data_IF_799402666422
#
_entry.id   IF_799402666422
#
_cell.length_a   1.000
_cell.length_b   1.000
_cell.length_c   1.000
_cell.angle_alpha   90.00
_cell.angle_beta   90.00
_cell.angle_gamma   90.00
#
_symmetry.space_group_name_H-M   'P 1'
#
loop_
_entity.id
_entity.type
_entity.pdbx_description
1 polymer ?
#
# COMPACT_ATOMS: atom_id res chain seq x y z
N UNK A 1 10.87 19.18 -12.09
CA UNK A 1 9.73 19.87 -11.14
C UNK A 1 8.84 18.80 -10.81
N UNK A 2 8.59 17.86 -10.96
CA UNK A 2 7.33 16.54 -10.77
C UNK A 2 7.51 16.25 -9.09
N UNK A 3 8.94 15.49 -9.06
CA UNK A 3 9.19 15.00 -7.07
C UNK A 3 8.62 16.10 -6.21
N UNK A 4 8.26 17.32 -5.98
CA UNK A 4 7.84 17.46 -4.71
C UNK A 4 6.33 17.64 -5.05
N UNK A 5 5.61 17.72 -5.78
CA UNK A 5 4.44 17.61 -6.37
C UNK A 5 3.59 16.70 -6.48
N UNK A 6 4.18 15.31 -6.37
CA UNK A 6 3.93 13.96 -6.14
C UNK A 6 4.17 13.86 -4.68
N UNK A 7 4.98 14.37 -4.25
CA UNK A 7 4.92 14.62 -2.29
C UNK A 7 3.48 14.77 -2.01
N UNK A 8 3.48 16.06 -2.08
CA UNK A 8 3.01 17.07 -2.11
C UNK A 8 0.86 16.66 -2.17
N UNK A 9 1.28 16.01 -2.99
CA UNK A 9 -0.14 14.72 -3.51
C UNK A 9 -0.08 13.76 -2.77
N UNK A 10 0.57 12.57 -3.06
CA UNK A 10 1.03 11.75 -2.65
C UNK A 10 0.59 11.03 -1.12
N UNK A 11 1.66 12.30 -0.11
CA UNK A 11 1.29 12.44 0.92
C UNK A 11 0.37 13.37 2.04
N UNK A 12 0.62 14.40 1.18
CA UNK A 12 -0.42 16.04 1.70
C UNK A 12 -1.96 15.31 1.88
N UNK A 13 -2.49 14.86 0.72
CA UNK A 13 -3.62 14.36 0.75
C UNK A 13 -4.01 13.60 1.55
N UNK A 14 -3.59 12.17 2.22
CA UNK A 14 -3.56 11.16 3.54
C UNK A 14 -3.12 11.78 4.36
N UNK A 15 -2.35 12.50 4.50
CA UNK A 15 -2.28 13.15 5.89
C UNK A 15 -3.29 13.72 6.25
N UNK A 16 -3.55 15.03 5.38
CA UNK A 16 -4.44 15.69 5.96
C UNK A 16 -6.02 15.27 6.37
N UNK A 17 -6.40 14.10 5.28
CA UNK A 17 -7.76 13.32 5.62
C UNK A 17 -7.31 12.72 6.99
N UNK A 18 -6.39 12.15 7.20
CA UNK A 18 -6.10 11.72 8.40
C UNK A 18 -5.95 12.65 9.73
N UNK A 19 -5.36 13.84 9.56
CA UNK A 19 -5.36 14.80 10.89
C UNK A 19 -7.09 14.87 11.22
N UNK A 20 -7.57 15.52 10.03
CA UNK A 20 -9.60 15.85 9.95
C UNK A 20 -10.17 14.88 10.93
N UNK A 21 -9.72 13.09 10.74
CA UNK A 21 -10.14 11.79 11.01
C UNK A 21 -9.88 11.76 12.36
N UNK A 22 -8.77 12.11 13.20
CA UNK A 22 -8.22 12.13 14.38
C UNK A 22 -8.80 12.73 15.24
N UNK A 23 -8.96 14.34 14.06
CA UNK A 23 -9.32 15.78 15.29
C UNK A 23 -11.35 15.46 15.43
N UNK A 24 -11.84 14.41 14.31
CA UNK A 24 -13.32 14.08 14.52
C UNK A 24 -13.75 13.26 15.09
N UNK A 25 -12.38 12.07 15.65
CA UNK A 25 -12.30 10.75 16.03
C UNK A 25 -13.89 10.67 17.00
N UNK A 26 -14.01 11.96 17.89
CA UNK A 26 -14.81 11.61 19.18
C UNK A 26 -16.39 11.57 18.54
N UNK A 27 -16.24 12.46 17.51
CA UNK A 27 -18.07 12.77 16.57
C UNK A 27 -18.11 11.86 15.33
N UNK A 28 -17.25 10.78 15.08
CA UNK A 28 -17.64 9.97 13.78
C UNK A 28 -18.82 9.65 13.81
N UNK A 29 -19.70 9.17 14.84
CA UNK A 29 -20.75 8.86 15.09
C UNK A 29 -22.07 10.06 14.61
N UNK A 30 -21.79 11.07 15.04
CA UNK A 30 -22.68 12.21 14.25
C UNK A 30 -23.04 12.85 12.99
N UNK A 31 -23.97 12.64 12.69
CA UNK A 31 -25.18 12.71 11.56
C UNK A 31 -23.96 13.64 10.37
N UNK A 32 -23.34 14.36 10.88
CA UNK A 32 -22.78 15.83 10.41
C UNK A 32 -20.95 15.15 9.78
N UNK A 33 -20.55 14.76 10.52
CA UNK A 33 -19.19 14.18 10.59
C UNK A 33 -19.53 13.29 9.13
N UNK A 34 -20.31 12.32 9.65
CA UNK A 34 -20.98 10.96 8.58
C UNK A 34 -21.29 10.89 7.60
N UNK A 35 -21.53 12.28 7.21
CA UNK A 35 -22.29 12.73 5.83
C UNK A 35 -21.47 13.20 4.57
N UNK A 36 -19.71 14.11 5.71
CA UNK A 36 -19.06 14.06 4.66
C UNK A 36 -17.45 12.85 5.03
N UNK A 37 -17.19 12.75 6.06
CA UNK A 37 -16.27 11.62 6.03
C UNK A 37 -16.83 10.15 5.96
N UNK A 38 -17.63 9.63 5.74
CA UNK A 38 -18.02 8.74 5.66
C UNK A 38 -17.24 7.75 5.01
N UNK A 39 -16.82 8.01 3.09
CA UNK A 39 -16.50 7.51 2.80
C UNK A 39 -14.98 7.14 3.09
N UNK A 40 -14.52 7.82 4.02
CA UNK A 40 -13.35 7.43 4.47
C UNK A 40 -12.98 6.24 5.42
N UNK A 41 -13.98 6.19 6.41
CA UNK A 41 -13.89 4.89 7.09
C UNK A 41 -14.90 4.22 6.82
N UNK A 42 -15.54 3.82 6.03
CA UNK A 42 -17.00 2.79 5.57
C UNK A 42 -16.58 1.84 5.47
N UNK A 43 -16.82 0.86 6.21
CA UNK A 43 -16.80 -0.67 5.92
C UNK A 43 -15.92 -0.91 7.13
N UNK A 44 -14.93 -0.06 7.86
CA UNK A 44 -13.77 -0.19 9.00
C UNK A 44 -14.29 -0.12 10.03
N UNK A 45 -13.86 -0.62 11.09
CA UNK A 45 -13.89 -0.52 12.82
C UNK A 45 -13.62 0.69 13.04
N UNK A 46 -14.62 1.19 13.88
CA UNK A 46 -14.54 2.57 14.17
C UNK A 46 -13.03 2.59 14.88
N UNK A 47 -12.33 1.99 15.71
CA UNK A 47 -10.93 2.08 16.46
C UNK A 47 -9.76 2.16 15.01
N UNK A 48 -10.32 0.90 14.16
CA UNK A 48 -9.09 1.18 12.86
C UNK A 48 -9.67 2.01 12.03
N UNK A 49 -10.23 3.06 11.57
CA UNK A 49 -10.56 4.10 10.81
C UNK A 49 -9.05 4.57 10.23
N UNK A 50 -8.27 4.69 10.24
CA UNK A 50 -6.58 4.82 9.92
C UNK A 50 -6.57 4.17 9.12
N UNK A 51 -6.90 2.81 9.17
CA UNK A 51 -6.42 1.89 7.73
C UNK A 51 -6.63 1.90 6.55
N UNK A 52 -7.42 2.52 6.14
CA UNK A 52 -7.04 3.34 4.74
C UNK A 52 -6.27 3.89 4.34
N UNK A 53 -5.86 4.78 5.38
CA UNK A 53 -4.80 5.47 5.23
C UNK A 53 -3.12 4.79 5.04
N UNK A 54 -2.89 3.54 5.96
CA UNK A 54 -1.97 2.53 5.50
C UNK A 54 -1.92 1.97 4.57
N UNK A 55 -3.17 1.56 3.78
CA UNK A 55 -3.71 1.63 1.91
C UNK A 55 -2.91 2.26 1.56
N UNK A 56 -3.28 3.30 1.14
CA UNK A 56 -2.98 4.22 0.55
C UNK A 56 -1.60 4.68 0.70
N UNK A 57 -0.78 4.48 2.01
CA UNK A 57 0.54 4.81 2.17
C UNK A 57 1.79 3.43 1.75
N UNK A 58 1.11 2.27 1.76
CA UNK A 58 1.09 1.21 0.55
C UNK A 58 1.63 1.72 -0.11
N UNK A 59 0.58 1.59 -1.20
CA UNK A 59 0.60 1.54 -2.58
C UNK A 59 1.21 3.44 -3.29
N UNK A 60 1.79 4.58 -2.18
CA UNK A 60 2.30 5.08 -2.26
C UNK A 60 3.56 4.60 -1.95
N UNK A 61 4.19 3.64 -1.11
CA UNK A 61 5.35 3.84 -0.98
C UNK A 61 5.91 2.52 -2.09
N UNK A 62 4.98 1.62 -2.92
CA UNK A 62 5.62 0.72 -3.66
C UNK A 62 5.95 1.83 -4.97
N UNK A 63 5.04 3.01 -5.38
CA UNK A 63 5.28 3.82 -6.49
C UNK A 63 6.41 4.19 -6.18
N UNK A 64 6.75 5.16 -5.21
CA UNK A 64 7.75 5.19 -4.43
C UNK A 64 9.27 4.51 -5.11
N UNK A 65 9.34 3.33 -4.38
CA UNK A 65 10.40 2.52 -4.87
C UNK A 65 10.42 2.28 -6.18
N UNK A 66 9.48 2.36 -6.99
CA UNK A 66 9.15 2.22 -8.44
C UNK A 66 10.33 3.25 -8.97
N UNK A 67 9.98 4.60 -8.67
CA UNK A 67 10.59 5.80 -9.17
C UNK A 67 12.15 6.03 -8.86
N UNK A 68 12.20 5.77 -7.35
CA UNK A 68 13.51 6.32 -6.72
C UNK A 68 14.71 5.12 -7.23
N UNK A 69 14.35 4.05 -7.36
CA UNK A 69 15.35 2.53 -7.13
C UNK A 69 15.24 2.17 -8.96
N UNK A 70 15.12 3.00 -9.32
CA UNK A 70 14.65 3.20 -10.90
C UNK A 70 16.42 2.72 -11.63
N UNK A 71 17.30 3.21 -10.91
CA UNK A 71 18.72 3.30 -11.71
C UNK A 71 19.62 1.99 -10.64
N UNK A 72 18.55 1.22 -9.53
CA UNK A 72 19.33 0.10 -8.75
C UNK A 72 19.06 -1.27 -9.66
N UNK A 73 19.54 -2.34 -8.54
CA UNK A 73 19.63 -3.46 -9.65
C UNK A 73 17.80 -3.65 -9.18
N UNK A 74 17.00 -4.50 -10.22
CA UNK A 74 15.79 -4.93 -10.10
C UNK A 74 15.47 -6.03 -9.03
N UNK A 75 17.09 -6.41 -8.36
CA UNK A 75 16.91 -7.39 -7.24
C UNK A 75 16.63 -6.61 -5.98
N UNK A 76 17.06 -5.57 -5.59
CA UNK A 76 16.90 -4.50 -4.69
C UNK A 76 15.60 -3.99 -4.43
N UNK A 77 15.03 -3.70 -5.54
CA UNK A 77 13.83 -3.24 -5.25
C UNK A 77 12.48 -4.12 -5.38
N UNK A 78 12.51 -5.10 -6.05
CA UNK A 78 11.68 -6.49 -5.32
C UNK A 78 11.74 -7.20 -4.26
N UNK A 79 13.15 -7.07 -3.34
CA UNK A 79 13.40 -7.42 -1.80
C UNK A 79 13.00 -5.96 -1.25
N UNK A 80 12.95 -4.87 -1.57
CA UNK A 80 12.31 -3.84 -0.59
C UNK A 80 10.95 -3.66 -0.52
N UNK A 81 10.26 -4.05 -1.83
CA UNK A 81 9.11 -3.70 -2.07
C UNK A 81 8.15 -4.93 -1.32
N UNK A 82 9.03 -6.62 -1.42
CA UNK A 82 8.56 -7.66 -0.23
C UNK A 82 8.66 -7.50 0.81
N UNK A 83 9.64 -6.86 1.00
CA UNK A 83 9.44 -6.99 3.02
C UNK A 83 8.78 -5.58 3.52
N UNK A 84 8.33 -4.90 2.46
CA UNK A 84 6.65 -4.01 3.17
C UNK A 84 5.70 -4.47 3.10
N UNK A 85 5.60 -5.51 1.60
CA UNK A 85 4.19 -6.37 1.66
C UNK A 85 4.19 -6.97 2.07
N UNK A 86 4.94 -7.99 3.31
CA UNK A 86 4.96 -9.05 3.67
C UNK A 86 4.65 -8.14 5.43
N UNK A 87 5.46 -7.33 5.69
CA UNK A 87 5.57 -6.48 6.92
C UNK A 87 3.99 -5.94 7.10
N UNK A 88 2.80 -5.75 5.83
CA UNK A 88 1.57 -4.99 5.60
C UNK A 88 0.61 -5.99 5.97
N UNK A 89 0.69 -7.49 5.21
CA UNK A 89 0.02 -8.56 5.11
C UNK A 89 0.32 -8.65 6.95
N UNK A 90 1.14 -8.84 7.65
CA UNK A 90 1.25 -9.31 9.35
C UNK A 90 0.18 -8.41 10.01
N UNK A 91 0.69 -7.25 9.52
CA UNK A 91 -0.26 -5.98 9.89
C UNK A 91 -1.73 -6.41 10.20
N UNK A 92 -2.39 -6.70 8.42
CA UNK A 92 -3.56 -6.77 8.21
C UNK A 92 -3.93 -8.24 8.98
N UNK A 93 -3.21 -8.88 9.11
CA UNK A 93 -3.88 -10.30 9.73
C UNK A 93 -4.17 -10.64 11.27
N UNK A 94 -3.02 -9.69 11.76
CA UNK A 94 -3.17 -8.96 13.43
C UNK A 94 -4.46 -8.47 13.46
N UNK A 95 -4.45 -7.04 12.70
CA UNK A 95 -5.34 -5.83 12.98
C UNK A 95 -6.72 -6.44 12.93
N UNK A 96 -7.29 -6.72 11.43
CA UNK A 96 -8.32 -7.15 11.10
C UNK A 96 -9.09 -6.08 10.87
N UNK A 97 -9.13 -5.04 10.46
CA UNK A 97 -9.62 -3.58 10.41
C UNK A 97 -11.11 -3.28 10.08
N UNK A 98 -11.54 -4.36 8.95
CA UNK A 98 -12.60 -4.55 7.92
C UNK A 98 -13.79 -5.07 9.38
N UNK A 99 -15.02 -4.50 8.91
CA UNK A 99 -16.41 -5.04 9.98
C UNK A 99 -16.49 -6.08 9.27
N UNK A 100 -16.36 -6.84 8.00
CA UNK A 100 -17.05 -7.92 7.16
C UNK A 100 -15.61 -8.62 7.00
N UNK A 101 -15.65 -9.60 7.90
CA UNK A 101 -14.60 -10.63 7.65
C UNK A 101 -14.08 -11.01 5.83
N UNK A 102 -15.30 -11.03 4.98
CA UNK A 102 -14.95 -11.40 4.04
C UNK A 102 -13.97 -9.98 3.47
N UNK A 103 -14.33 -8.86 3.72
CA UNK A 103 -13.10 -7.80 3.36
C UNK A 103 -11.80 -8.28 3.66
N UNK A 104 -11.61 -8.79 5.38
CA UNK A 104 -10.59 -8.91 6.09
C UNK A 104 -9.74 -9.83 4.71
N UNK A 105 -10.32 -10.92 4.17
CA UNK A 105 -9.73 -11.95 3.55
C UNK A 105 -9.47 -11.32 2.26
N UNK A 106 -10.26 -10.74 1.72
CA UNK A 106 -10.18 -9.99 0.06
C UNK A 106 -8.70 -9.02 0.06
N UNK A 107 -8.81 -8.44 1.28
CA UNK A 107 -7.78 -7.76 1.13
C UNK A 107 -6.20 -8.65 1.59
N UNK A 108 -6.61 -9.81 2.59
CA UNK A 108 -5.14 -10.43 2.43
C UNK A 108 -4.99 -10.90 1.66
N UNK A 109 -5.78 -11.75 0.51
CA UNK A 109 -5.60 -12.03 -0.87
C UNK A 109 -4.85 -11.28 -1.74
N UNK A 110 -5.24 -9.71 -2.01
CA UNK A 110 -4.71 -8.51 -2.41
C UNK A 110 -3.34 -8.75 -2.24
N UNK A 111 -2.82 -8.36 -1.30
CA UNK A 111 -1.73 -8.41 -1.11
C UNK A 111 -0.81 -9.80 -0.73
N UNK A 112 -1.42 -10.70 -0.85
CA UNK A 112 -0.80 -12.26 -1.27
C UNK A 112 -0.22 -12.33 -2.60
N UNK A 113 -1.35 -12.26 -3.41
CA UNK A 113 -1.41 -12.04 -4.70
C UNK A 113 -0.29 -10.47 -5.18
N UNK A 114 -0.17 -9.62 -5.06
CA UNK A 114 0.59 -8.78 -5.11
C UNK A 114 1.93 -8.88 -4.64
N UNK A 115 2.21 -9.69 -3.83
CA UNK A 115 3.88 -10.25 -2.64
C UNK A 115 4.50 -11.27 -3.84
N UNK A 116 3.07 -11.90 -3.97
CA UNK A 116 3.72 -13.15 -5.50
C UNK A 116 3.88 -12.79 -6.65
N UNK A 117 2.87 -11.85 -7.33
CA UNK A 117 3.68 -10.99 -8.52
C UNK A 117 4.79 -10.35 -8.47
N UNK A 118 5.18 -9.63 -7.22
CA UNK A 118 6.54 -9.02 -7.62
C UNK A 118 7.91 -9.76 -7.45
N UNK A 119 7.39 -11.15 -6.26
CA UNK A 119 8.61 -11.86 -6.62
C UNK A 119 8.92 -12.58 -7.99
N UNK A 120 7.54 -13.07 -8.25
CA UNK A 120 7.52 -14.00 -9.91
C UNK A 120 8.66 -13.08 -10.84
N UNK A 121 8.16 -11.56 -10.59
CA UNK A 121 8.99 -10.80 -11.22
C UNK A 121 10.56 -10.65 -11.71
N UNK A 122 11.06 -11.11 -10.18
CA UNK A 122 12.77 -11.33 -10.19
C UNK A 122 12.48 -12.90 -11.46
N UNK A 123 12.34 -13.66 -10.83
CA UNK A 123 12.79 -14.80 -11.78
C UNK A 123 12.80 -14.26 -13.52
N UNK A 124 11.35 -14.51 -13.94
CA UNK A 124 11.40 -14.06 -15.36
C UNK A 124 12.52 -13.45 -16.02
N UNK A 125 12.85 -12.30 -15.08
CA UNK A 125 13.69 -10.99 -15.60
C UNK A 125 15.38 -11.83 -15.65
N UNK A 126 15.82 -13.17 -14.55
CA UNK A 126 16.90 -13.60 -14.11
C UNK A 126 17.35 -14.71 -15.59
N UNK A 127 15.95 -15.11 -15.93
CA UNK A 127 16.03 -16.10 -17.25
C UNK A 127 16.39 -15.16 -18.21
N UNK A 128 15.91 -13.95 -18.57
CA UNK A 128 16.04 -13.28 -19.91
C UNK A 128 17.68 -12.31 -19.74
N UNK A 129 17.80 -12.75 -18.82
CA UNK A 129 19.28 -11.87 -18.81
C UNK A 129 21.02 -13.19 -19.06
N UNK A 130 19.92 -14.29 -18.61
CA UNK A 130 20.78 -15.92 -18.84
C UNK A 130 20.98 -16.02 -20.22
N UNK A 131 19.43 -15.97 -21.11
CA UNK A 131 19.12 -16.25 -22.51
C UNK A 131 20.07 -15.54 -23.37
N UNK A 132 20.28 -13.95 -23.19
CA UNK A 132 21.02 -13.13 -23.56
C UNK A 132 22.21 -13.80 -23.60
N UNK A 133 22.95 -13.91 -22.80
CA UNK A 133 24.11 -14.40 -22.55
C UNK A 133 24.41 -15.35 -22.95
N UNK A 134 23.89 -16.47 -23.68
CA UNK A 134 23.97 -17.78 -23.96
C UNK A 134 23.71 -17.55 -26.03
N UNK A 135 23.36 -16.37 -25.97
CA UNK A 135 23.22 -15.99 -27.76
C UNK A 135 24.42 -14.98 -27.98
N UNK A 136 25.29 -14.91 -27.14
CA UNK A 136 26.34 -14.27 -27.14
C UNK A 136 27.78 -14.63 -27.22
N UNK A 137 27.21 -16.31 -26.96
CA UNK A 137 28.78 -17.58 -26.85
C UNK A 137 28.81 -17.96 -28.10
#
# INVERSE_FOLDING_TARGET
MGIPNLLIWGIGIPVTGLTLLIKFRQRLGTWEVQRYLLMLYQGLNQDKFYWEFINTFRKSLLLSISVFLSASHLFYKVLTATIIMITIRNLQYKLNPYKLKMNNNLELSEITTGTFTIFTSVVFNEDDNNFVILERI
#
